data_IF_117941679972
#
_entry.id   IF_117941679972
#
_cell.length_a   1.000
_cell.length_b   1.000
_cell.length_c   1.000
_cell.angle_alpha   90.00
_cell.angle_beta   90.00
_cell.angle_gamma   90.00
#
_symmetry.space_group_name_H-M   'P 1'
#
loop_
_entity.id
_entity.type
_entity.pdbx_description
1 polymer ?
#
# COMPACT_ATOMS: atom_id res chain seq x y z
N UNK A 1 -3.77 7.20 12.17
CA UNK A 1 -2.36 8.93 11.62
C UNK A 1 -1.49 8.56 11.73
N UNK A 2 -0.27 8.92 10.81
CA UNK A 2 0.72 8.43 10.65
C UNK A 2 2.05 9.01 12.06
N UNK A 3 3.26 8.42 12.45
CA UNK A 3 3.38 8.42 13.93
C UNK A 3 4.71 9.10 13.71
N UNK A 4 4.94 9.01 12.35
CA UNK A 4 6.56 9.91 12.28
C UNK A 4 7.55 9.08 12.06
N UNK A 5 7.58 7.43 12.06
CA UNK A 5 8.94 6.45 12.34
C UNK A 5 9.45 6.61 10.80
N UNK A 6 9.02 6.49 9.91
CA UNK A 6 9.88 6.61 8.51
C UNK A 6 11.33 8.14 8.34
N UNK A 7 12.27 7.74 8.59
CA UNK A 7 13.17 8.15 8.52
C UNK A 7 13.62 8.38 6.79
N UNK A 8 13.33 9.63 5.81
CA UNK A 8 13.44 9.80 5.14
C UNK A 8 15.01 10.43 4.64
N UNK A 9 16.24 9.83 4.43
CA UNK A 9 17.21 10.45 4.22
C UNK A 9 17.70 10.84 3.01
N UNK A 10 17.37 10.28 1.56
CA UNK A 10 17.58 10.85 0.29
C UNK A 10 16.94 10.74 -0.42
N UNK A 11 16.70 11.26 -1.63
CA UNK A 11 16.03 11.23 -2.74
C UNK A 11 16.86 10.98 -3.77
N UNK A 12 16.52 9.73 -5.15
CA UNK A 12 17.04 9.86 -6.58
C UNK A 12 16.36 9.84 -7.49
N UNK A 13 16.29 9.93 -8.55
CA UNK A 13 15.55 9.59 -10.19
C UNK A 13 16.18 8.06 -10.65
N UNK A 14 15.18 7.52 -10.71
CA UNK A 14 15.06 6.21 -11.38
C UNK A 14 15.43 6.51 -12.53
N UNK A 15 15.57 5.59 -13.74
CA UNK A 15 16.45 5.56 -15.24
C UNK A 15 14.95 6.09 -15.74
N UNK A 16 13.46 5.96 -15.45
CA UNK A 16 12.23 6.49 -16.06
C UNK A 16 12.18 7.97 -15.79
N UNK A 17 13.05 8.56 -14.94
CA UNK A 17 13.11 9.52 -14.35
C UNK A 17 12.14 9.78 -13.00
N UNK A 18 11.17 8.51 -12.46
CA UNK A 18 10.83 8.66 -11.26
C UNK A 18 11.50 9.20 -10.12
N UNK A 19 10.99 10.18 -9.28
CA UNK A 19 11.43 10.50 -8.10
C UNK A 19 11.61 9.12 -7.04
N UNK A 20 12.08 8.72 -6.19
CA UNK A 20 12.46 7.57 -5.48
C UNK A 20 12.73 8.11 -4.13
N UNK A 21 12.09 7.85 -2.84
CA UNK A 21 12.54 8.11 -1.86
C UNK A 21 13.00 7.05 -0.70
N UNK A 22 14.61 7.61 -0.92
CA UNK A 22 15.42 6.32 0.12
C UNK A 22 15.03 6.48 2.05
N UNK A 23 14.30 5.46 2.35
CA UNK A 23 13.86 6.03 3.25
C UNK A 23 14.32 4.90 4.43
N UNK A 24 14.36 4.54 6.04
CA UNK A 24 14.94 3.51 6.71
C UNK A 24 13.81 2.88 7.46
N UNK A 25 13.85 1.54 7.59
CA UNK A 25 12.87 1.16 8.54
C UNK A 25 13.70 0.33 9.89
N UNK A 26 13.75 0.81 11.22
CA UNK A 26 14.11 0.54 12.19
C UNK A 26 15.01 0.90 13.08
N UNK A 27 15.31 2.30 12.39
CA UNK A 27 16.32 3.14 12.93
C UNK A 27 16.09 3.64 14.34
N UNK A 28 15.09 3.74 14.90
CA UNK A 28 15.05 3.87 16.43
C UNK A 28 13.48 4.77 16.12
N UNK A 29 13.05 5.81 17.47
CA UNK A 29 12.08 6.47 17.63
C UNK A 29 12.23 7.83 17.03
N UNK A 30 11.17 8.58 16.76
CA UNK A 30 11.28 10.43 16.26
C UNK A 30 10.90 10.76 17.70
N UNK A 31 10.34 12.28 17.65
CA UNK A 31 9.64 13.21 18.97
C UNK A 31 8.01 12.68 18.33
N UNK A 32 7.56 12.26 17.23
CA UNK A 32 6.14 12.23 16.67
C UNK A 32 6.22 10.25 16.92
N UNK A 33 6.54 9.65 17.35
CA UNK A 33 6.43 7.65 17.38
C UNK A 33 5.27 7.80 18.89
N UNK A 34 4.50 7.11 18.76
CA UNK A 34 3.08 6.75 20.05
C UNK A 34 3.94 6.17 20.79
N UNK A 35 4.03 4.78 20.90
CA UNK A 35 4.30 3.42 21.66
C UNK A 35 5.40 2.33 21.39
N UNK A 36 5.62 2.84 19.85
CA UNK A 36 6.52 1.25 19.27
C UNK A 36 8.40 1.92 19.90
N UNK A 37 9.42 1.15 19.79
CA UNK A 37 10.42 1.36 20.26
C UNK A 37 11.06 1.88 18.79
N UNK A 38 10.13 1.55 17.02
CA UNK A 38 10.96 1.83 16.26
C UNK A 38 11.96 0.97 15.89
N UNK A 39 12.45 -0.11 15.80
CA UNK A 39 13.42 -1.12 16.17
C UNK A 39 12.72 -2.20 15.14
N UNK A 40 13.55 -2.43 14.39
CA UNK A 40 13.01 -4.25 13.18
C UNK A 40 13.75 -4.95 13.58
N UNK A 41 13.37 -6.40 13.95
CA UNK A 41 14.05 -7.49 14.04
C UNK A 41 14.73 -7.94 13.11
N UNK A 42 15.66 -8.85 12.63
CA UNK A 42 16.12 -9.38 11.25
C UNK A 42 15.47 -10.18 10.71
N UNK A 43 14.68 -10.48 11.48
CA UNK A 43 13.82 -11.27 10.90
C UNK A 43 12.85 -10.92 10.11
N UNK A 44 12.24 -9.57 10.87
CA UNK A 44 11.14 -8.56 10.46
C UNK A 44 11.89 -8.14 8.69
N UNK A 45 12.92 -7.53 8.86
CA UNK A 45 13.74 -7.17 7.71
C UNK A 45 14.00 -7.90 6.78
N UNK A 46 14.41 -9.23 6.70
CA UNK A 46 14.52 -10.31 6.04
C UNK A 46 12.90 -10.53 5.24
N UNK A 47 11.67 -10.27 6.12
CA UNK A 47 10.65 -10.42 5.76
C UNK A 47 10.01 -9.58 4.92
N UNK A 48 10.35 -8.32 5.03
CA UNK A 48 9.99 -7.33 3.76
C UNK A 48 10.99 -7.01 2.30
N UNK A 49 12.22 -7.80 2.63
CA UNK A 49 13.06 -8.30 1.36
C UNK A 49 12.31 -9.59 0.94
N UNK A 50 11.50 -10.74 1.31
CA UNK A 50 11.33 -11.67 0.95
C UNK A 50 9.36 -11.04 -0.05
N UNK A 51 9.02 -10.38 0.53
CA UNK A 51 7.88 -9.68 0.03
C UNK A 51 8.36 -9.20 -0.79
N UNK A 52 8.88 -8.32 -0.55
CA UNK A 52 9.33 -7.28 -2.38
C UNK A 52 9.70 -7.63 -3.17
N UNK A 53 10.27 -8.61 -3.13
CA UNK A 53 10.91 -9.24 -4.67
C UNK A 53 9.96 -10.66 -4.96
N UNK A 54 9.04 -11.10 -3.78
CA UNK A 54 7.61 -11.81 -4.65
C UNK A 54 7.12 -11.05 -5.50
N UNK A 55 6.35 -9.58 -4.56
CA UNK A 55 5.15 -8.95 -4.96
C UNK A 55 5.76 -8.64 -6.59
N UNK A 56 6.80 -8.03 -6.75
CA UNK A 56 7.63 -7.20 -7.85
C UNK A 56 7.61 -8.57 -8.90
N UNK A 57 8.26 -9.85 -8.44
CA UNK A 57 8.00 -11.18 -9.97
C UNK A 57 6.58 -11.54 -9.99
N UNK A 58 5.63 -11.06 -8.96
CA UNK A 58 4.35 -11.43 -9.64
C UNK A 58 3.37 -10.06 -10.10
N UNK A 59 4.10 -8.99 -10.18
CA UNK A 59 4.20 -7.98 -11.15
C UNK A 59 2.96 -7.07 -10.65
N UNK A 60 2.49 -6.96 -8.96
CA UNK A 60 2.08 -5.69 -8.01
C UNK A 60 3.65 -4.45 -7.68
N UNK A 61 2.83 -3.62 -7.85
CA UNK A 61 3.66 -2.15 -7.59
C UNK A 61 4.15 -2.12 -6.04
N UNK A 62 5.08 -2.35 -5.72
CA UNK A 62 5.68 -2.68 -4.58
C UNK A 62 6.75 -1.80 -4.71
N UNK A 63 7.09 -1.14 -3.26
CA UNK A 63 8.64 -0.79 -2.83
C UNK A 63 9.44 -1.61 -3.09
N UNK A 64 10.89 -1.97 -2.85
CA UNK A 64 11.74 -2.03 -3.05
C UNK A 64 12.94 -2.24 -1.77
N UNK A 65 13.87 -2.80 -1.59
CA UNK A 65 13.89 -3.43 -0.53
C UNK A 65 15.80 -2.88 -0.81
N UNK A 66 16.68 -2.04 -0.76
CA UNK A 66 17.61 -1.66 -1.04
C UNK A 66 18.99 -2.31 -0.41
N UNK A 67 18.63 -2.22 0.77
CA UNK A 67 19.88 -3.01 1.90
C UNK A 67 19.18 -3.18 3.30
N UNK A 68 19.67 -4.17 3.72
CA UNK A 68 18.99 -4.77 5.18
C UNK A 68 20.40 -4.62 6.12
N UNK A 69 20.88 -3.60 7.27
CA UNK A 69 21.95 -4.12 8.09
C UNK A 69 21.73 -4.47 9.19
N UNK A 70 22.46 -5.78 9.75
CA UNK A 70 22.06 -5.91 11.03
C UNK A 70 23.00 -4.94 11.69
N UNK A 71 22.17 -4.45 13.32
CA UNK A 71 23.00 -3.74 13.87
C UNK A 71 23.84 -4.16 14.88
N UNK A 72 23.75 -5.66 15.34
CA UNK A 72 24.03 -5.54 16.73
C UNK A 72 23.95 -5.79 17.51
N UNK A 73 22.65 -4.96 17.79
CA UNK A 73 21.70 -5.03 18.60
C UNK A 73 20.47 -5.85 19.37
N UNK A 74 20.21 -6.29 20.42
CA UNK A 74 19.59 -7.73 20.47
C UNK A 74 18.10 -6.63 21.03
N UNK A 75 17.20 -7.16 20.63
CA UNK A 75 15.57 -6.72 20.91
C UNK A 75 14.53 -7.90 21.44
N UNK A 76 13.96 -7.11 22.70
CA UNK A 76 12.83 -8.08 23.03
C UNK A 76 11.56 -7.60 22.44
N UNK A 77 10.91 -9.24 22.18
CA UNK A 77 9.84 -9.16 21.68
C UNK A 77 9.26 -9.82 22.08
N UNK A 78 7.31 -9.35 21.93
CA UNK A 78 6.54 -10.71 22.92
C UNK A 78 6.01 -11.67 21.67
N UNK A 79 6.46 -11.66 20.56
CA UNK A 79 5.87 -12.39 19.72
C UNK A 79 6.94 -13.28 19.04
N UNK A 80 8.28 -13.31 19.44
CA UNK A 80 9.32 -13.87 18.93
C UNK A 80 9.80 -14.57 20.09
N UNK A 81 11.35 -15.42 19.79
CA UNK A 81 12.21 -15.88 20.64
C UNK A 81 12.56 -14.64 21.66
N UNK A 82 13.44 -14.27 22.24
CA UNK A 82 14.08 -13.36 22.53
C UNK A 82 15.28 -13.79 24.08
N UNK A 83 16.10 -13.01 23.32
CA UNK A 83 16.87 -11.77 23.00
C UNK A 83 16.61 -12.10 21.05
N UNK A 84 16.34 -11.60 20.21
CA UNK A 84 16.84 -11.07 18.37
C UNK A 84 17.08 -10.24 18.32
N UNK A 85 17.55 -10.46 17.05
CA UNK A 85 18.96 -9.67 16.20
C UNK A 85 18.21 -8.79 15.61
N UNK A 86 18.48 -7.33 15.99
CA UNK A 86 17.71 -6.53 14.79
C UNK A 86 18.44 -5.96 13.87
N UNK A 87 18.01 -4.91 13.14
CA UNK A 87 18.62 -4.63 12.19
C UNK A 87 17.63 -3.12 11.33
N UNK A 88 18.65 -2.51 10.43
CA UNK A 88 18.12 -1.53 9.80
C UNK A 88 17.81 -1.77 8.18
N UNK A 89 16.64 -1.38 8.12
CA UNK A 89 15.94 -1.56 6.53
C UNK A 89 16.08 -0.21 5.80
N UNK A 90 16.90 -0.22 4.21
CA UNK A 90 16.70 0.78 3.40
C UNK A 90 15.68 0.58 2.67
N UNK A 91 14.30 1.31 2.70
CA UNK A 91 13.49 1.43 1.62
C UNK A 91 13.43 1.98 0.65
N UNK A 92 13.71 1.79 -0.60
CA UNK A 92 13.30 2.39 -1.58
C UNK A 92 12.01 2.52 -2.19
N UNK A 93 11.43 3.60 -2.47
CA UNK A 93 9.69 3.96 -2.77
C UNK A 93 9.49 4.95 -3.72
N UNK A 94 8.77 4.93 -4.76
CA UNK A 94 8.21 6.01 -5.29
C UNK A 94 7.54 6.99 -4.60
N UNK A 95 7.20 6.79 -3.16
CA UNK A 95 6.37 8.11 -2.18
C UNK A 95 6.99 7.16 -0.72
N UNK A 96 7.22 7.99 -0.29
CA UNK A 96 6.47 8.01 1.46
C UNK A 96 5.41 8.67 2.22
N UNK A 97 4.72 9.48 1.27
CA UNK A 97 3.61 9.96 1.58
C UNK A 97 2.56 9.21 1.39
N UNK A 98 1.56 8.45 2.63
CA UNK A 98 0.54 7.36 2.80
C UNK A 98 -0.52 8.74 2.97
N UNK A 99 -1.78 7.47 2.42
CA UNK A 99 -3.47 8.14 2.93
C UNK A 99 -2.96 8.88 5.06
N UNK A 100 -2.74 8.23 5.00
CA UNK A 100 -2.79 8.72 6.68
C UNK A 100 -2.11 10.22 7.29
N UNK A 101 -1.43 10.77 6.35
CA UNK A 101 -0.71 11.64 5.88
C UNK A 101 -1.59 12.80 5.61
N UNK A 102 -2.31 12.81 4.75
CA UNK A 102 -4.04 13.66 4.54
C UNK A 102 -4.86 13.50 5.75
N UNK A 103 -5.35 12.35 6.22
CA UNK A 103 -5.96 12.25 7.52
C UNK A 103 -5.32 13.23 8.47
N UNK A 104 -4.41 13.19 8.87
CA UNK A 104 -3.55 13.89 10.11
C UNK A 104 -3.42 15.39 9.91
N UNK A 105 -3.67 16.06 8.57
CA UNK A 105 -3.53 17.52 8.49
C UNK A 105 -4.94 17.89 8.40
N UNK A 106 -5.83 16.97 8.11
CA UNK A 106 -7.51 16.90 7.87
C UNK A 106 -7.54 17.21 9.58
N UNK A 107 -7.11 16.10 10.23
CA UNK A 107 -7.23 16.31 11.89
C UNK A 107 -6.96 17.46 12.60
N UNK A 108 -6.30 18.19 12.19
CA UNK A 108 -5.78 19.43 12.64
C UNK A 108 -5.86 20.55 12.27
N UNK A 109 -7.02 20.25 10.88
CA UNK A 109 -7.48 21.29 10.30
C UNK A 109 -6.93 22.68 9.48
N UNK A 110 -5.71 21.88 9.19
CA UNK A 110 -4.51 22.50 8.59
C UNK A 110 -5.05 22.46 6.90
N UNK A 111 -5.88 23.15 6.42
CA UNK A 111 -6.05 22.98 4.74
C UNK A 111 -5.34 23.59 3.96
N UNK A 112 -4.00 24.54 4.80
CA UNK A 112 -3.13 25.05 3.91
C UNK A 112 -1.88 24.04 3.58
N UNK A 113 -1.43 23.68 4.64
CA UNK A 113 -0.77 22.29 4.46
C UNK A 113 -1.51 20.99 3.49
N UNK A 114 -2.10 21.09 3.75
CA UNK A 114 -3.15 19.89 3.16
C UNK A 114 -3.35 20.42 1.55
N UNK A 115 -3.80 21.82 1.11
CA UNK A 115 -3.64 22.06 0.02
C UNK A 115 -1.88 22.12 -0.59
N UNK A 116 -1.10 22.39 -0.07
CA UNK A 116 0.35 22.23 -0.35
C UNK A 116 1.04 20.60 -0.58
N UNK A 117 0.61 19.59 0.16
CA UNK A 117 0.78 18.13 -0.33
C UNK A 117 0.12 17.94 -0.94
N UNK A 118 -1.47 18.27 -1.89
CA UNK A 118 -2.05 18.00 -2.87
C UNK A 118 -0.95 18.26 -4.40
N UNK A 119 -0.98 20.13 -4.34
CA UNK A 119 0.09 20.24 -5.07
C UNK A 119 1.27 19.67 -5.39
N UNK A 120 2.21 19.50 -4.41
CA UNK A 120 3.51 18.34 -4.13
C UNK A 120 3.34 17.16 -4.68
N UNK A 121 2.16 16.65 -4.09
CA UNK A 121 1.62 15.23 -4.59
C UNK A 121 1.49 14.64 -5.99
N UNK A 122 0.90 15.97 -6.81
CA UNK A 122 0.15 15.72 -7.98
C UNK A 122 1.36 16.35 -9.20
N UNK A 123 2.23 17.12 -8.63
CA UNK A 123 3.04 17.57 -9.37
C UNK A 123 4.54 16.63 -9.44
N UNK A 124 4.86 16.65 -8.47
CA UNK A 124 5.90 15.22 -8.03
C UNK A 124 5.84 13.72 -8.42
N UNK A 125 4.15 13.28 -7.88
CA UNK A 125 4.35 11.90 -8.54
C UNK A 125 3.41 11.71 -10.01
N UNK A 126 2.57 12.44 -9.85
CA UNK A 126 1.48 12.75 -11.39
C UNK A 126 1.63 13.75 -12.00
N UNK A 127 3.14 14.20 -12.39
CA UNK A 127 3.28 15.18 -13.49
C UNK A 127 2.27 16.19 -13.76
N UNK A 128 1.38 16.45 -12.58
CA UNK A 128 0.23 17.32 -12.74
C UNK A 128 0.69 18.72 -12.14
N UNK A 129 0.39 19.84 -12.65
CA UNK A 129 0.49 21.17 -11.93
C UNK A 129 -1.12 21.72 -11.74
N UNK A 130 -1.89 20.76 -11.61
CA UNK A 130 -3.92 21.36 -11.63
C UNK A 130 -3.67 21.79 -10.22
N UNK A 131 -2.93 21.12 -9.15
CA UNK A 131 -2.82 21.42 -7.72
C UNK A 131 -5.28 21.42 -7.41
N UNK A 132 -5.18 20.61 -8.20
CA UNK A 132 -6.47 20.00 -8.21
C UNK A 132 -6.80 18.67 -6.94
N UNK A 133 -7.36 18.81 -6.15
CA UNK A 133 -7.66 17.58 -4.68
C UNK A 133 -8.75 16.41 -5.22
N UNK A 134 -9.69 16.67 -6.31
CA UNK A 134 -10.31 15.71 -7.28
C UNK A 134 -9.39 14.79 -7.99
N UNK A 135 -8.41 15.78 -8.62
CA UNK A 135 -7.41 14.90 -9.37
C UNK A 135 -7.05 13.81 -9.05
N UNK A 136 -6.08 14.48 -7.66
CA UNK A 136 -5.48 13.33 -6.68
C UNK A 136 -6.02 12.11 -6.08
N UNK A 137 -7.56 12.70 -5.83
CA UNK A 137 -8.47 11.33 -5.45
C UNK A 137 -8.65 10.43 -6.76
N UNK A 138 -8.98 10.72 -8.26
CA UNK A 138 -8.96 9.95 -9.30
C UNK A 138 -7.53 9.09 -9.86
N UNK A 139 -6.34 9.80 -9.05
CA UNK A 139 -5.26 9.22 -9.16
C UNK A 139 -4.75 8.03 -8.52
N UNK A 140 -5.21 8.30 -7.12
CA UNK A 140 -5.04 7.41 -6.45
C UNK A 140 -6.22 6.22 -6.13
N UNK A 141 -7.42 6.17 -6.52
CA UNK A 141 -8.87 5.57 -6.78
C UNK A 141 -8.21 4.59 -7.81
N UNK A 142 -7.67 5.15 -9.15
CA UNK A 142 -7.12 4.66 -10.40
C UNK A 142 -6.26 3.64 -9.70
N UNK A 143 -5.04 3.83 -9.43
CA UNK A 143 -3.76 2.98 -8.87
C UNK A 143 -4.29 1.76 -7.43
N UNK A 144 -5.28 2.49 -6.62
CA UNK A 144 -5.61 1.45 -5.75
C UNK A 144 -6.10 0.54 -6.05
N UNK A 145 -7.33 0.78 -7.30
CA UNK A 145 -8.20 0.09 -7.48
C UNK A 145 -7.02 -1.43 -8.18
N UNK A 146 -6.36 -1.19 -9.17
CA UNK A 146 -5.08 -1.60 -9.77
C UNK A 146 -4.27 -2.75 -8.63
N UNK A 147 -4.17 -2.43 -7.48
CA UNK A 147 -3.66 -2.32 -6.32
C UNK A 147 -3.87 -3.90 -6.02
N UNK A 148 -5.53 -3.68 -5.39
CA UNK A 148 -6.29 -4.24 -5.27
C UNK A 148 -6.46 -5.54 -5.79
N UNK A 149 -6.61 -5.45 -7.01
CA UNK A 149 -6.40 -6.90 -8.10
C UNK A 149 -5.35 -7.72 -7.98
N UNK A 150 -4.16 -7.13 -7.89
CA UNK A 150 -2.75 -7.40 -8.13
C UNK A 150 -2.22 -7.82 -6.79
N UNK A 151 -2.94 -7.90 -5.42
CA UNK A 151 -3.09 -8.72 -4.46
C UNK A 151 -3.76 -10.06 -4.46
N UNK A 152 -4.99 -9.94 -4.83
CA UNK A 152 -5.59 -10.92 -5.07
C UNK A 152 -5.42 -11.99 -6.72
N UNK A 153 -4.86 -11.58 -7.56
CA UNK A 153 -4.45 -12.07 -8.13
C UNK A 153 -3.14 -12.83 -7.98
N UNK A 154 -2.04 -12.41 -7.33
CA UNK A 154 -0.43 -12.79 -6.72
C UNK A 154 -1.17 -13.58 -5.49
N UNK A 155 -2.34 -13.81 -4.75
CA UNK A 155 -2.43 -14.71 -3.90
C UNK A 155 -1.96 -13.98 -2.35
N UNK A 156 -1.77 -12.67 -2.31
CA UNK A 156 -1.33 -12.03 -1.37
C UNK A 156 -2.12 -11.65 0.11
N UNK A 157 -2.03 -11.71 0.72
CA UNK A 157 -2.21 -10.79 2.18
C UNK A 157 -1.25 -9.96 2.53
N UNK A 158 -2.24 -9.14 2.92
CA UNK A 158 -0.55 -7.88 3.48
C UNK A 158 -1.10 -7.88 5.03
N UNK A 159 -2.12 -8.13 5.71
CA UNK A 159 -2.21 -8.91 6.97
C UNK A 159 -2.71 -7.34 8.41
N UNK A 160 -2.17 -6.12 7.29
CA UNK A 160 -2.51 -4.56 7.87
C UNK A 160 -2.35 -3.70 7.03
N UNK A 161 -4.30 -3.69 6.09
CA UNK A 161 -3.81 -2.61 5.08
C UNK A 161 -5.14 -1.68 5.56
N UNK A 162 -4.31 -0.60 5.67
CA UNK A 162 -4.70 0.98 6.75
C UNK A 162 -4.17 1.44 6.33
N UNK A 163 -4.65 3.01 6.08
CA UNK A 163 -4.31 4.15 5.56
C UNK A 163 -3.04 4.09 6.23
N UNK A 164 -1.92 3.70 7.36
CA UNK A 164 -0.85 3.99 7.07
C UNK A 164 0.60 3.25 6.32
N UNK A 165 -0.42 2.50 5.80
CA UNK A 165 0.13 1.09 4.54
C UNK A 165 -0.40 1.48 3.39
N UNK A 166 -0.64 2.46 3.18
CA UNK A 166 -1.03 3.06 1.51
C UNK A 166 -0.62 3.70 1.05
N UNK A 167 0.62 4.01 0.60
CA UNK A 167 1.06 5.09 -0.12
C UNK A 167 0.40 6.19 -0.94
N UNK A 168 -0.04 7.24 -1.24
CA UNK A 168 -0.25 7.77 -2.24
C UNK A 168 -0.37 7.81 -3.82
N UNK A 169 1.05 6.95 -4.29
CA UNK A 169 0.92 6.53 -5.38
C UNK A 169 0.70 5.10 -5.39
N UNK A 170 0.08 4.73 -4.83
CA UNK A 170 -0.56 3.30 -4.90
C UNK A 170 0.47 2.16 -5.10
N UNK A 171 1.75 2.40 -4.27
CA UNK A 171 2.81 1.68 -4.31
C UNK A 171 2.45 0.98 -2.67
N UNK A 172 2.21 -0.50 -3.11
CA UNK A 172 2.50 -1.43 -1.64
C UNK A 172 3.75 -1.14 -1.09
N UNK A 173 3.57 -1.13 0.33
CA UNK A 173 4.47 -1.19 1.36
C UNK A 173 4.44 -1.49 2.84
N UNK A 174 5.17 -1.55 3.77
CA UNK A 174 5.17 -1.68 4.62
C UNK A 174 4.91 -2.91 5.69
N UNK A 175 5.43 -3.97 4.70
CA UNK A 175 5.22 -5.64 5.33
C UNK A 175 5.19 -5.89 6.57
N UNK A 176 4.20 -5.81 7.75
CA UNK A 176 4.31 -6.59 8.97
C UNK A 176 4.19 -8.32 8.71
N UNK A 177 2.86 -8.36 9.45
CA UNK A 177 2.00 -9.99 9.22
C UNK A 177 1.43 -9.60 8.00
N UNK A 178 2.55 -10.51 6.82
CA UNK A 178 2.14 -10.70 5.25
C UNK A 178 1.59 -12.54 5.21
N UNK A 179 1.42 -12.84 4.14
CA UNK A 179 1.51 -14.38 3.69
C UNK A 179 1.03 -14.30 2.24
N UNK A 180 1.02 -15.49 1.41
CA UNK A 180 0.39 -15.84 0.84
C UNK A 180 -0.16 -17.19 1.04
N UNK A 181 -1.51 -16.89 0.57
CA UNK A 181 -2.72 -18.03 0.76
C UNK A 181 -2.00 -19.24 -0.21
N UNK A 182 -2.22 -20.46 0.43
CA UNK A 182 -1.57 -21.66 -0.17
C UNK A 182 -2.68 -22.18 -0.56
N UNK A 183 -3.78 -21.78 -0.69
CA UNK A 183 -5.15 -22.34 -1.40
C UNK A 183 -6.24 -21.00 -1.98
N UNK A 184 -7.28 -20.51 -2.75
CA UNK A 184 -8.28 -19.76 -2.40
C UNK A 184 -9.16 -20.27 -1.75
N UNK A 185 -8.96 -19.41 -0.35
CA UNK A 185 -9.63 -19.15 0.76
C UNK A 185 -9.94 -17.94 1.20
N UNK A 186 -11.07 -17.14 0.71
CA UNK A 186 -11.30 -15.66 0.66
C UNK A 186 -10.99 -15.45 1.98
N UNK A 187 -11.39 -16.51 3.59
CA UNK A 187 -11.51 -16.45 4.98
C UNK A 187 -9.86 -16.22 5.37
N UNK A 188 -8.69 -16.69 4.70
CA UNK A 188 -7.25 -16.47 4.98
C UNK A 188 -6.82 -15.32 5.11
N UNK A 189 -6.22 -15.57 7.02
CA UNK A 189 -5.67 -14.26 7.55
C UNK A 189 -4.25 -14.15 7.42
N UNK A 190 -3.31 -13.07 7.42
CA UNK A 190 -2.20 -13.53 7.75
C UNK A 190 -1.70 -12.64 9.07
N UNK A 191 -2.38 -11.99 9.76
CA UNK A 191 -2.21 -11.35 11.22
C UNK A 191 -3.06 -12.29 12.30
N UNK A 192 -2.46 -12.73 13.18
CA UNK A 192 -2.70 -13.45 14.20
C UNK A 192 -3.75 -13.03 15.04
N UNK A 193 -3.15 -11.62 15.06
CA UNK A 193 -4.75 -10.85 16.03
C UNK A 193 -5.83 -9.95 14.78
N UNK A 194 -5.92 -10.35 13.71
CA UNK A 194 -6.83 -10.27 13.05
C UNK A 194 -8.18 -11.58 12.78
N UNK A 195 -8.83 -11.40 14.21
CA UNK A 195 -9.60 -12.66 14.60
C UNK A 195 -11.09 -12.08 13.82
N UNK A 196 -11.39 -11.11 12.97
CA UNK A 196 -12.31 -10.43 12.33
C UNK A 196 -12.33 -10.60 10.69
N UNK A 197 -11.65 -11.26 10.31
CA UNK A 197 -10.67 -11.55 9.20
C UNK A 197 -11.02 -9.96 8.13
N UNK A 198 -11.04 -9.06 8.71
CA UNK A 198 -10.89 -7.23 8.27
C UNK A 198 -9.95 -7.28 7.08
N UNK A 199 -8.58 -7.77 7.13
CA UNK A 199 -7.85 -7.93 6.31
C UNK A 199 -7.53 -9.51 5.76
N UNK A 200 -8.76 -10.34 5.47
CA UNK A 200 -8.53 -11.58 4.79
C UNK A 200 -8.42 -11.46 3.51
N UNK A 201 -7.99 -12.60 2.95
CA UNK A 201 -7.35 -12.88 1.44
C UNK A 201 -8.99 -12.44 0.28
N UNK A 202 -10.10 -12.73 0.51
CA UNK A 202 -10.80 -12.14 -0.18
C UNK A 202 -11.52 -11.00 0.12
N UNK A 203 -10.79 -9.87 1.17
CA UNK A 203 -11.09 -8.42 1.67
C UNK A 203 -10.66 -7.31 1.02
N UNK A 204 -9.21 -7.48 -0.05
CA UNK A 204 -8.04 -6.14 -0.22
C UNK A 204 -9.22 -4.88 -0.91
N UNK A 205 -10.28 -5.66 -1.91
CA UNK A 205 -10.97 -4.43 -2.19
C UNK A 205 -11.74 -3.56 -1.25
N UNK A 206 -12.37 -4.36 -0.71
CA UNK A 206 -13.60 -3.51 0.77
C UNK A 206 -11.93 -2.58 1.54
N UNK A 207 -10.78 -3.15 1.79
CA UNK A 207 -10.22 -2.47 3.08
C UNK A 207 -9.41 -1.08 2.13
N UNK A 208 -8.94 -1.38 1.22
CA UNK A 208 -8.67 -0.48 0.42
C UNK A 208 -9.98 0.85 0.52
N UNK A 209 -10.76 -0.04 -0.47
CA UNK A 209 -11.67 0.96 -0.90
C UNK A 209 -11.86 2.43 0.94
N UNK A 210 -12.46 1.37 1.71
CA UNK A 210 -12.39 2.36 3.19
C UNK A 210 -11.14 3.51 3.31
N UNK A 211 -10.18 2.90 3.01
CA UNK A 211 -8.54 3.80 2.50
C UNK A 211 -8.82 5.08 1.77
N UNK A 212 -9.41 4.88 0.66
CA UNK A 212 -9.67 5.73 -0.04
C UNK A 212 -10.94 6.56 0.53
N UNK A 213 -12.01 6.38 0.91
CA UNK A 213 -13.11 6.74 1.37
C UNK A 213 -12.25 7.54 2.65
N UNK A 214 -11.59 7.37 2.96
CA UNK A 214 -10.90 8.40 4.39
C UNK A 214 -10.06 9.25 3.75
N UNK A 215 -9.54 9.13 2.52
CA UNK A 215 -8.58 10.14 1.77
C UNK A 215 -9.92 11.21 1.54
N UNK A 216 -10.90 10.80 0.95
CA UNK A 216 -11.67 11.62 0.06
C UNK A 216 -12.60 12.41 1.47
N UNK A 217 -12.63 11.92 2.28
CA UNK A 217 -12.96 12.24 4.00
C UNK A 217 -12.35 13.90 4.17
N UNK A 218 -10.72 13.35 3.87
CA UNK A 218 -9.70 14.67 4.34
C UNK A 218 -10.12 15.62 3.03
N UNK A 219 -10.13 15.28 2.13
CA UNK A 219 -10.57 16.58 1.35
C UNK A 219 -11.30 17.57 1.35
N UNK A 220 -12.59 16.69 1.69
CA UNK A 220 -13.60 17.68 1.96
C UNK A 220 -13.70 18.78 2.23
N UNK A 221 -12.65 19.62 3.04
CA UNK A 221 -12.67 21.30 3.20
C UNK A 221 -11.86 21.86 2.34
N UNK A 222 -11.56 21.22 0.94
CA UNK A 222 -10.83 21.97 0.07
C UNK A 222 -10.73 21.64 -1.18
N UNK A 223 -12.33 20.48 -1.10
CA UNK A 223 -12.41 20.14 -2.54
C UNK A 223 -14.45 20.29 -2.31
N UNK A 224 -14.72 20.07 -3.51
CA UNK A 224 -16.45 19.79 -3.81
C UNK A 224 -16.87 18.26 -3.28
N UNK A 225 -17.43 18.15 -2.76
CA UNK A 225 -18.05 16.49 -1.87
C UNK A 225 -18.60 15.72 -2.73
N UNK A 226 -19.85 16.13 -3.95
CA UNK A 226 -20.02 15.81 -5.17
C UNK A 226 -18.96 15.53 -6.16
N UNK A 227 -18.00 15.95 -6.41
CA UNK A 227 -17.19 15.49 -7.18
C UNK A 227 -16.44 14.52 -6.77
N UNK A 228 -15.88 14.51 -5.24
CA UNK A 228 -14.89 13.56 -4.51
C UNK A 228 -15.92 12.39 -4.49
N UNK A 229 -17.85 11.90 -4.42
CA UNK A 229 -18.32 10.89 -4.36
C UNK A 229 -17.97 9.99 -6.05
N UNK A 230 -18.21 10.81 -6.71
CA UNK A 230 -18.00 10.74 -8.33
C UNK A 230 -16.76 9.78 -9.09
N UNK A 231 -15.81 10.24 -7.93
CA UNK A 231 -14.70 9.87 -8.12
C UNK A 231 -14.64 8.51 -7.43
N UNK A 232 -14.75 8.06 -5.84
CA UNK A 232 -15.31 6.92 -5.17
C UNK A 232 -16.10 5.70 -6.21
N UNK A 233 -17.15 6.48 -6.48
CA UNK A 233 -18.21 5.44 -7.27
C UNK A 233 -17.20 4.81 -8.29
N UNK A 234 -16.16 5.16 -8.66
CA UNK A 234 -15.22 4.28 -9.97
C UNK A 234 -13.98 3.77 -9.31
N UNK A 235 -14.04 3.50 -8.17
CA UNK A 235 -13.13 1.91 -7.54
C UNK A 235 -13.89 0.98 -8.08
N UNK A 236 -15.08 0.98 -7.89
CA UNK A 236 -15.51 -0.74 -7.86
C UNK A 236 -15.38 -1.39 -9.46
N UNK A 237 -16.18 -0.17 -10.57
CA UNK A 237 -15.95 -0.73 -11.80
C UNK A 237 -14.33 -1.26 -12.23
N UNK A 238 -13.24 0.03 -11.75
CA UNK A 238 -12.07 -0.12 -11.93
C UNK A 238 -11.29 -1.78 -11.14
N UNK A 239 -11.75 -1.51 -10.21
CA UNK A 239 -10.87 -2.62 -9.28
C UNK A 239 -11.43 -4.32 -10.14
N UNK A 240 -12.79 -4.27 -10.95
CA UNK A 240 -13.34 -5.64 -11.59
C UNK A 240 -12.18 -5.69 -12.70
N UNK A 241 -12.56 -4.39 -13.78
CA UNK A 241 -11.73 -4.34 -14.86
C UNK A 241 -10.14 -4.74 -14.95
N UNK A 242 -9.34 -4.82 -13.55
CA UNK A 242 -8.23 -4.52 -13.29
C UNK A 242 -8.27 -5.69 -12.69
N UNK A 243 -9.28 -6.97 -12.31
CA UNK A 243 -9.21 -7.96 -11.44
C UNK A 243 -9.07 -9.06 -12.78
N UNK A 244 -9.81 -8.66 -13.72
CA UNK A 244 -9.75 -9.24 -14.84
C UNK A 244 -8.61 -9.71 -15.75
N UNK A 245 -7.77 -8.63 -16.08
CA UNK A 245 -6.89 -8.04 -16.64
C UNK A 245 -5.59 -8.72 -15.80
N UNK A 246 -5.40 -8.87 -14.22
CA UNK A 246 -4.19 -9.29 -13.47
C UNK A 246 -4.54 -10.65 -13.78
N UNK A 247 -5.35 -11.39 -13.38
CA UNK A 247 -5.53 -13.14 -13.56
C UNK A 247 -5.45 -13.64 -14.78
N UNK A 248 -5.88 -13.06 -16.05
CA UNK A 248 -5.71 -12.86 -17.25
C UNK A 248 -3.69 -13.61 -17.67
N UNK A 249 -2.98 -12.37 -17.01
CA UNK A 249 -1.55 -11.59 -16.97
C UNK A 249 -0.96 -12.72 -16.37
N UNK A 250 -1.78 -13.71 -15.24
CA UNK A 250 -0.86 -14.72 -14.25
C UNK A 250 -1.01 -15.42 -15.13
N UNK A 251 -2.35 -15.98 -15.68
CA UNK A 251 -2.23 -17.07 -16.45
C UNK A 251 -1.79 -17.58 -18.11
N UNK A 252 -1.29 -16.36 -18.23
CA UNK A 252 -0.49 -16.24 -19.72
C UNK A 252 -0.93 -16.23 -20.95
N UNK A 253 -2.42 -15.56 -20.53
CA UNK A 253 -3.60 -15.77 -21.42
C UNK A 253 -3.81 -14.44 -21.95
N UNK A 254 -4.14 -14.17 -23.56
CA UNK A 254 -3.98 -13.02 -23.90
C UNK A 254 -5.64 -12.36 -23.35
N UNK A 255 -6.01 -11.22 -23.15
CA UNK A 255 -7.38 -10.85 -23.58
C UNK A 255 -7.92 -10.56 -24.99
N UNK A 256 -9.01 -11.67 -24.92
CA UNK A 256 -10.34 -11.46 -26.42
C UNK A 256 -11.34 -10.67 -26.06
N UNK A 257 -11.69 -10.39 -25.03
CA UNK A 257 -12.74 -9.20 -24.92
C UNK A 257 -13.46 -9.57 -23.44
N UNK A 258 -14.10 -8.32 -22.81
CA UNK A 258 -14.32 -8.33 -21.48
C UNK A 258 -15.44 -9.50 -21.33
N UNK A 259 -16.36 -10.32 -22.39
CA UNK A 259 -17.25 -11.10 -21.93
C UNK A 259 -16.90 -12.55 -21.80
N UNK A 260 -15.80 -12.59 -23.16
CA UNK A 260 -15.25 -14.30 -22.52
C UNK A 260 -13.92 -14.32 -21.76
N UNK A 261 -13.44 -13.09 -21.21
CA UNK A 261 -12.48 -13.08 -20.17
C UNK A 261 -12.88 -13.47 -19.08
N UNK A 262 -14.25 -12.98 -18.74
CA UNK A 262 -14.96 -13.07 -17.54
C UNK A 262 -15.53 -14.67 -17.39
N UNK A 263 -16.18 -15.05 -18.40
CA UNK A 263 -16.27 -16.27 -18.84
C UNK A 263 -15.56 -17.34 -18.36
N UNK A 264 -14.33 -17.00 -18.99
CA UNK A 264 -13.17 -17.79 -18.51
C UNK A 264 -12.83 -18.14 -17.30
N UNK A 265 -12.34 -16.78 -16.41
CA UNK A 265 -12.20 -16.71 -14.91
C UNK A 265 -13.56 -17.10 -14.29
N UNK A 266 -14.79 -17.29 -14.83
CA UNK A 266 -15.97 -18.00 -13.88
C UNK A 266 -15.81 -19.53 -14.13
N UNK A 267 -15.67 -19.88 -15.21
CA UNK A 267 -15.02 -21.25 -15.17
C UNK A 267 -14.70 -22.00 -14.66
N UNK A 268 -12.75 -21.36 -14.26
CA UNK A 268 -12.04 -21.62 -13.40
C UNK A 268 -12.26 -21.80 -11.95
N UNK A 269 -13.15 -20.39 -11.87
CA UNK A 269 -13.73 -20.44 -10.26
C UNK A 269 -14.57 -21.76 -10.05
N UNK A 270 -15.46 -22.46 -11.14
CA UNK A 270 -16.65 -23.17 -10.80
C UNK A 270 -15.59 -24.90 -10.99
N UNK A 271 -14.40 -24.70 -11.56
CA UNK A 271 -13.76 -26.07 -11.48
C UNK A 271 -12.71 -26.49 -10.13
N UNK A 272 -13.33 -25.92 -8.94
CA UNK A 272 -12.11 -26.02 -8.02
C UNK A 272 -13.30 -26.74 -6.86
#
# INVERSE_FOLDING_TARGET
IGDGRGFLFAQLRDRRGRLMDLGTKGSGQTPYSRFGDGRLTLKGGVREILATEMLEALGVNTSRTFSLIETGEELHRGDEPSPTRSSVLVRLSHSHIRIGTFQRLAYFQDDEALKRLVDYSLRTYFSSASGDPVELLRRVVEGTARLAASYMAAGFVHGVLNSDNINITAESFDYGPWRFTPTFDPGFTAAYFDHAGLYAFGRPAEAIQWDVVQLAASLRAIADVEALIAELDRFAPLYREALVERFLWRLGVKPRGAEEDIALLQAIGQGQ
#
